data_IF_582767308421
#
_entry.id   IF_582767308421
#
_cell.length_a   1.000
_cell.length_b   1.000
_cell.length_c   1.000
_cell.angle_alpha   90.00
_cell.angle_beta   90.00
_cell.angle_gamma   90.00
#
_symmetry.space_group_name_H-M   'P 1'
#
loop_
_entity.id
_entity.type
_entity.pdbx_description
1 polymer ?
#
# COMPACT_ATOMS: atom_id res chain seq x y z
N UNK A 1 -8.03 -10.24 30.30
CA UNK A 1 -9.37 -9.95 30.55
C UNK A 1 -10.36 -10.42 29.34
N UNK A 2 -9.86 -9.86 28.31
CA UNK A 2 -10.25 -10.55 27.18
C UNK A 2 -10.31 -11.84 27.04
N UNK A 3 -9.10 -12.93 26.97
CA UNK A 3 -9.01 -13.73 26.85
C UNK A 3 -9.43 -14.78 28.16
N UNK A 4 -9.38 -14.68 29.14
CA UNK A 4 -10.41 -14.95 30.15
C UNK A 4 -12.12 -14.87 30.37
N UNK A 5 -12.42 -13.59 29.43
CA UNK A 5 -14.10 -13.56 28.99
C UNK A 5 -14.04 -14.23 27.77
N UNK A 6 -13.30 -14.78 26.91
CA UNK A 6 -13.73 -15.22 25.58
C UNK A 6 -13.67 -13.86 24.26
N UNK A 7 -13.55 -12.80 24.96
CA UNK A 7 -13.81 -11.61 23.99
C UNK A 7 -12.94 -11.57 22.60
N UNK A 8 -12.63 -11.02 21.34
CA UNK A 8 -12.22 -10.67 20.61
C UNK A 8 -11.49 -9.45 20.95
N UNK A 9 -10.52 -9.14 20.25
CA UNK A 9 -9.43 -8.39 20.89
C UNK A 9 -8.97 -7.19 19.38
N UNK A 10 -9.37 -6.18 19.46
CA UNK A 10 -8.92 -5.52 17.88
C UNK A 10 -8.22 -4.13 17.88
N UNK A 11 -7.17 -4.72 17.57
CA UNK A 11 -6.50 -2.92 17.74
C UNK A 11 -6.75 -2.29 16.36
N UNK A 12 -6.81 -1.08 16.60
CA UNK A 12 -7.36 0.03 16.16
C UNK A 12 -6.39 1.12 15.86
N UNK A 13 -5.93 1.84 14.84
CA UNK A 13 -5.10 2.74 14.42
C UNK A 13 -6.10 4.18 14.25
N UNK A 14 -6.31 4.13 12.87
CA UNK A 14 -6.72 5.18 11.95
C UNK A 14 -7.94 4.41 11.31
N UNK A 15 -8.52 3.52 11.07
CA UNK A 15 -9.46 2.61 10.78
C UNK A 15 -9.64 2.69 9.34
N UNK A 16 -8.21 2.87 8.56
CA UNK A 16 -8.39 3.50 6.86
C UNK A 16 -8.21 1.92 6.30
N UNK A 17 -8.24 1.10 7.17
CA UNK A 17 -7.98 -0.10 6.08
C UNK A 17 -9.64 -0.47 5.14
N UNK A 18 -9.67 -1.07 3.69
CA UNK A 18 -10.24 -1.09 2.95
C UNK A 18 -10.58 -2.68 2.60
N UNK A 19 -9.97 -3.60 3.24
CA UNK A 19 -9.78 -5.11 3.09
C UNK A 19 -10.87 -5.72 3.99
N UNK A 20 -11.34 -4.90 5.70
CA UNK A 20 -11.65 -5.46 6.32
C UNK A 20 -10.99 -5.55 7.72
N UNK A 21 -9.83 -4.85 7.86
CA UNK A 21 -8.52 -5.72 8.99
C UNK A 21 -9.17 -5.42 10.01
N UNK A 22 -9.90 -4.33 10.30
CA UNK A 22 -10.73 -3.92 11.91
C UNK A 22 -12.38 -4.65 12.03
N UNK A 23 -12.79 -5.90 10.80
CA UNK A 23 -14.23 -6.10 11.11
C UNK A 23 -13.99 -6.99 11.74
N UNK A 24 -14.88 -7.32 13.12
CA UNK A 24 -14.73 -7.95 13.74
C UNK A 24 -15.10 -9.37 13.68
N UNK A 25 -15.14 -10.44 14.22
CA UNK A 25 -15.64 -12.23 14.04
C UNK A 25 -16.95 -11.64 13.58
N UNK A 26 -17.49 -12.83 12.70
CA UNK A 26 -19.13 -13.28 12.73
C UNK A 26 -19.81 -12.91 14.18
N UNK A 27 -21.24 -12.55 13.93
CA UNK A 27 -21.70 -11.70 14.91
C UNK A 27 -21.76 -13.18 16.05
N UNK A 28 -22.18 -14.27 15.94
CA UNK A 28 -22.36 -15.53 16.73
C UNK A 28 -20.95 -16.12 17.26
N UNK A 29 -19.74 -16.06 16.62
CA UNK A 29 -18.71 -17.00 17.00
C UNK A 29 -17.99 -16.41 18.04
N UNK A 30 -18.25 -14.61 18.89
CA UNK A 30 -17.80 -14.82 20.19
C UNK A 30 -18.73 -13.89 20.69
N UNK A 31 -18.84 -13.94 22.13
CA UNK A 31 -19.84 -13.13 23.26
C UNK A 31 -19.73 -11.33 22.66
N UNK A 32 -18.22 -10.80 22.64
CA UNK A 32 -18.21 -9.80 21.84
C UNK A 32 -16.64 -9.10 21.61
N UNK A 33 -16.91 -7.95 21.35
CA UNK A 33 -15.39 -7.48 20.55
C UNK A 33 -15.08 -6.49 21.58
N UNK A 34 -13.74 -6.28 21.91
CA UNK A 34 -13.23 -4.92 22.42
C UNK A 34 -12.17 -4.25 21.61
N UNK A 35 -12.51 -3.16 20.88
CA UNK A 35 -11.43 -2.73 20.33
C UNK A 35 -10.43 -1.60 21.32
N UNK A 36 -9.02 -1.82 20.75
CA UNK A 36 -8.12 -1.06 21.87
C UNK A 36 -7.97 0.07 20.66
N UNK A 37 -8.21 1.26 21.11
CA UNK A 37 -7.99 2.33 20.56
C UNK A 37 -6.52 2.86 20.83
N UNK A 38 -5.47 2.92 19.62
CA UNK A 38 -4.01 3.15 19.79
C UNK A 38 -3.97 4.80 19.80
N UNK A 39 -5.31 5.71 19.66
CA UNK A 39 -4.75 6.97 19.29
C UNK A 39 -4.04 8.00 20.49
N UNK A 40 -4.11 7.42 21.51
CA UNK A 40 -2.84 8.07 22.80
C UNK A 40 -1.59 7.74 22.67
N UNK A 41 -1.47 6.76 21.62
CA UNK A 41 -0.20 6.54 21.35
C UNK A 41 0.86 7.38 20.14
N UNK A 42 0.59 8.60 20.46
CA UNK A 42 0.61 9.35 19.11
C UNK A 42 2.24 10.55 19.63
N UNK A 43 2.97 9.79 20.18
CA UNK A 43 4.41 10.47 20.44
C UNK A 43 5.66 9.91 19.53
N UNK A 44 6.59 11.21 19.49
CA UNK A 44 8.20 10.41 18.90
C UNK A 44 8.45 10.36 20.46
N UNK A 45 9.08 9.35 20.67
CA UNK A 45 9.48 8.88 22.42
C UNK A 45 11.11 9.43 22.04
N UNK A 46 11.79 8.98 21.06
CA UNK A 46 13.16 9.57 21.06
C UNK A 46 13.40 9.66 19.80
N UNK A 47 14.44 10.50 19.27
CA UNK A 47 15.26 10.97 17.90
C UNK A 47 16.45 11.04 17.31
N UNK A 48 17.19 10.27 17.14
CA UNK A 48 18.70 10.02 16.85
C UNK A 48 19.02 10.70 15.42
N UNK A 49 19.74 11.86 15.59
CA UNK A 49 19.51 12.28 14.25
C UNK A 49 20.82 12.24 13.94
N UNK A 50 22.17 11.19 14.18
CA UNK A 50 23.13 10.97 13.95
C UNK A 50 22.82 9.30 12.93
N UNK A 51 22.19 8.59 13.87
CA UNK A 51 21.79 7.31 13.01
C UNK A 51 20.28 7.57 11.85
N UNK A 52 20.19 9.11 12.47
CA UNK A 52 18.66 9.09 11.26
C UNK A 52 17.46 8.27 11.56
N UNK A 53 17.14 8.01 13.00
CA UNK A 53 16.30 6.99 13.20
C UNK A 53 15.39 7.78 14.05
N UNK A 54 13.87 7.63 14.50
CA UNK A 54 13.16 7.56 15.79
C UNK A 54 12.37 6.45 16.13
N UNK A 55 12.62 6.40 17.68
CA UNK A 55 11.49 5.48 18.38
C UNK A 55 10.21 6.08 18.28
N UNK A 56 9.08 5.91 17.61
CA UNK A 56 7.62 6.63 17.65
C UNK A 56 6.81 5.74 17.79
N UNK A 57 5.68 6.22 18.25
CA UNK A 57 4.54 5.17 19.09
C UNK A 57 3.73 4.96 17.98
N UNK A 58 2.76 3.94 18.12
CA UNK A 58 2.44 2.75 16.95
C UNK A 58 0.58 3.83 16.39
N UNK A 59 0.31 4.52 17.22
CA UNK A 59 -1.06 5.59 17.10
C UNK A 59 -0.66 6.80 16.48
N UNK A 60 0.31 7.08 16.19
CA UNK A 60 0.53 8.98 15.63
C UNK A 60 -0.06 8.72 14.16
N UNK A 61 -0.74 9.41 13.60
CA UNK A 61 -1.21 9.51 12.38
C UNK A 61 -0.29 10.44 11.95
N UNK A 62 0.08 10.34 10.24
CA UNK A 62 1.07 10.73 9.24
C UNK A 62 1.69 12.16 9.65
N UNK A 63 -0.15 13.22 9.56
CA UNK A 63 0.62 14.52 9.57
C UNK A 63 0.92 14.92 11.54
N UNK A 64 0.84 14.91 12.28
CA UNK A 64 1.72 14.56 13.59
C UNK A 64 2.91 14.42 13.75
N UNK A 65 3.15 12.88 12.95
CA UNK A 65 4.51 12.17 12.95
C UNK A 65 5.15 13.09 12.17
N UNK A 66 4.65 13.82 11.24
CA UNK A 66 5.43 14.85 10.09
C UNK A 66 6.02 15.97 10.84
N UNK A 67 4.75 16.52 11.29
CA UNK A 67 4.85 17.88 12.12
C UNK A 67 5.59 17.66 13.45
N UNK A 68 6.15 16.15 14.16
CA UNK A 68 7.09 16.14 15.43
C UNK A 68 8.31 16.31 14.82
N UNK A 69 8.85 15.36 13.25
CA UNK A 69 9.91 15.30 13.08
C UNK A 69 10.51 16.74 12.33
N UNK A 70 9.86 17.51 11.99
CA UNK A 70 9.96 18.44 11.50
C UNK A 70 11.43 19.45 11.91
N UNK A 71 11.09 20.16 12.98
CA UNK A 71 12.24 20.32 14.07
C UNK A 71 13.44 19.83 13.75
N UNK A 72 13.82 18.52 13.65
CA UNK A 72 15.04 17.51 13.60
C UNK A 72 15.50 17.84 12.40
N UNK A 73 14.95 18.56 11.18
CA UNK A 73 15.22 18.39 9.72
C UNK A 73 15.10 16.88 9.52
N UNK A 74 14.12 16.27 9.81
CA UNK A 74 13.94 14.82 9.15
C UNK A 74 12.65 14.48 9.15
N UNK A 75 12.20 13.21 8.30
CA UNK A 75 11.13 13.05 7.52
C UNK A 75 11.25 11.23 7.33
N UNK A 76 9.98 10.96 7.52
CA UNK A 76 9.83 9.69 7.66
C UNK A 76 9.68 9.33 5.98
N UNK A 77 8.59 10.01 5.14
CA UNK A 77 8.99 10.10 4.14
C UNK A 77 7.68 8.85 3.73
N UNK A 78 7.13 8.30 4.52
CA UNK A 78 6.10 7.19 4.25
C UNK A 78 5.00 8.23 3.79
N UNK A 79 4.19 8.32 2.82
CA UNK A 79 2.83 8.85 2.59
C UNK A 79 1.73 8.19 1.87
N UNK A 80 0.97 7.50 2.23
CA UNK A 80 0.02 6.16 1.82
C UNK A 80 -1.09 7.74 1.46
N UNK A 81 -1.93 6.76 0.48
CA UNK A 81 -3.06 7.76 -0.14
C UNK A 81 -4.12 8.34 1.45
N UNK A 82 -3.97 7.26 2.55
CA UNK A 82 -4.70 7.32 3.77
C UNK A 82 -4.20 8.13 4.79
N UNK A 83 -2.81 8.66 4.40
CA UNK A 83 -1.93 9.44 5.48
C UNK A 83 -2.72 10.26 6.38
N UNK A 84 -3.28 10.92 6.42
CA UNK A 84 -3.73 11.88 6.87
C UNK A 84 -4.69 10.98 8.41
N UNK A 85 -5.36 9.98 8.03
CA UNK A 85 -6.20 9.56 9.18
C UNK A 85 -5.75 8.03 9.14
N UNK A 86 -4.36 7.74 8.70
CA UNK A 86 -3.84 6.31 9.30
C UNK A 86 -2.58 6.43 9.97
N UNK A 87 -2.51 5.47 10.80
CA UNK A 87 -1.03 5.31 11.83
C UNK A 87 -0.38 4.74 11.41
N UNK A 88 1.10 4.56 12.01
CA UNK A 88 2.19 3.94 12.08
C UNK A 88 2.03 2.64 12.85
N UNK A 89 1.86 2.57 13.28
CA UNK A 89 1.02 0.75 13.83
C UNK A 89 0.39 0.01 12.26
N UNK A 90 -0.63 0.97 11.76
CA UNK A 90 -1.39 0.48 10.86
C UNK A 90 -0.21 0.34 9.56
N UNK A 91 -0.04 1.59 9.44
CA UNK A 91 1.52 0.98 8.14
C UNK A 91 2.00 -0.27 8.30
N UNK A 92 2.65 -0.50 9.66
CA UNK A 92 3.54 -1.28 9.65
C UNK A 92 3.16 -2.93 9.84
N UNK A 93 1.49 -2.72 10.01
CA UNK A 93 0.63 -4.03 10.50
C UNK A 93 -0.29 -4.42 9.26
N UNK A 94 -0.07 -3.39 8.27
CA UNK A 94 -0.61 -3.94 6.37
C UNK A 94 0.25 -3.95 5.58
N UNK A 95 1.74 -3.45 6.04
CA UNK A 95 2.45 -3.44 4.74
C UNK A 95 2.19 -2.62 3.82
N UNK A 96 1.77 -1.18 4.56
CA UNK A 96 1.41 -0.25 3.56
C UNK A 96 2.30 0.02 2.72
N UNK A 97 2.25 0.61 1.36
CA UNK A 97 3.43 1.46 0.79
C UNK A 97 3.10 2.55 0.50
N UNK A 98 4.08 3.54 0.62
CA UNK A 98 3.64 5.31 0.41
C UNK A 98 3.50 5.88 -0.91
N UNK A 99 3.59 6.69 -1.17
CA UNK A 99 3.47 7.87 -2.41
C UNK A 99 4.86 7.76 -3.25
N UNK A 100 5.93 7.33 -2.66
CA UNK A 100 7.18 7.22 -3.29
C UNK A 100 7.43 6.04 -3.95
N UNK A 101 7.84 5.64 -5.07
CA UNK A 101 7.22 4.54 -5.68
C UNK A 101 8.82 3.68 -6.28
N UNK A 102 10.08 3.52 -6.47
CA UNK A 102 10.80 3.01 -6.51
C UNK A 102 11.59 2.77 -5.39
N UNK A 103 12.00 3.23 -4.48
CA UNK A 103 13.08 3.25 -3.07
C UNK A 103 12.18 3.48 -2.02
N UNK A 104 12.64 2.56 -0.99
CA UNK A 104 11.98 2.70 0.22
C UNK A 104 10.42 2.86 0.52
N UNK A 105 9.81 2.14 -0.90
CA UNK A 105 8.25 1.58 -1.04
C UNK A 105 7.14 1.65 0.02
N UNK A 106 7.95 -0.11 0.77
CA UNK A 106 7.31 -0.50 1.75
C UNK A 106 7.83 0.09 2.95
N UNK A 107 6.91 0.09 3.99
CA UNK A 107 7.17 0.51 5.25
C UNK A 107 8.18 -0.40 5.94
N UNK A 108 8.39 -1.92 5.70
CA UNK A 108 8.77 -3.12 6.06
C UNK A 108 10.67 -2.54 5.87
N UNK A 109 11.12 -1.25 5.20
CA UNK A 109 12.35 -1.11 4.89
C UNK A 109 13.09 0.09 5.77
N UNK A 110 11.65 0.57 5.85
CA UNK A 110 11.57 1.94 7.14
C UNK A 110 11.41 1.25 8.62
N UNK A 111 11.03 0.11 8.93
CA UNK A 111 11.12 -0.67 10.24
C UNK A 111 12.71 -1.11 10.68
N UNK A 112 13.09 -0.48 11.67
CA UNK A 112 14.54 -0.74 12.32
C UNK A 112 14.49 -1.99 13.54
N UNK A 113 13.03 -1.88 14.24
CA UNK A 113 13.20 -2.53 15.37
C UNK A 113 11.24 -2.21 15.68
N UNK A 114 10.84 -3.65 16.41
CA UNK A 114 9.60 -3.49 17.17
C UNK A 114 9.43 -3.47 18.65
N UNK A 115 8.23 -2.92 19.10
CA UNK A 115 7.94 -3.10 20.52
C UNK A 115 6.28 -3.61 20.19
N UNK A 116 6.60 -5.40 20.31
CA UNK A 116 4.72 -5.52 20.80
C UNK A 116 4.11 -6.43 21.63
N UNK A 117 3.26 -5.82 21.59
CA UNK A 117 2.11 -6.79 23.36
C UNK A 117 1.75 -7.41 22.79
N UNK A 118 1.78 -9.10 23.17
CA UNK A 118 1.21 -10.02 23.06
C UNK A 118 0.29 -10.42 23.95
N UNK A 119 -0.58 -11.31 24.33
CA UNK A 119 -1.22 -12.54 25.58
C UNK A 119 0.04 -12.88 26.45
N UNK A 120 1.01 -13.56 25.49
CA UNK A 120 2.43 -14.36 26.32
C UNK A 120 3.14 -13.47 26.40
N UNK A 121 3.48 -12.42 26.62
CA UNK A 121 4.26 -10.97 27.07
C UNK A 121 4.59 -9.83 25.73
N UNK A 122 5.31 -9.05 26.24
CA UNK A 122 5.92 -8.12 25.23
C UNK A 122 7.29 -8.67 24.85
N UNK A 123 7.44 -8.54 23.50
CA UNK A 123 8.74 -8.58 22.54
C UNK A 123 8.94 -7.44 21.96
N UNK A 124 10.11 -7.15 22.38
CA UNK A 124 11.17 -5.64 21.83
C UNK A 124 12.64 -6.49 21.37
N UNK A 125 12.42 -6.33 20.07
CA UNK A 125 13.75 -6.54 19.50
C UNK A 125 15.14 -4.99 19.27
N UNK A 126 16.38 -5.47 18.96
CA UNK A 126 17.49 -4.87 19.63
C UNK A 126 17.02 -3.85 18.22
N UNK A 127 17.48 -2.33 18.62
CA UNK A 127 17.89 -1.54 17.53
C UNK A 127 19.36 -1.69 16.55
N UNK A 128 19.15 -2.14 15.28
CA UNK A 128 20.41 -2.35 14.68
C UNK A 128 20.10 -2.24 12.83
N UNK A 129 21.32 -1.29 12.68
CA UNK A 129 21.14 -1.17 11.37
C UNK A 129 20.88 -2.37 10.36
N UNK A 130 21.04 -3.27 10.79
CA UNK A 130 20.90 -4.89 9.87
C UNK A 130 21.73 -6.08 10.82
N UNK A 131 21.58 -7.22 10.83
CA UNK A 131 21.60 -8.52 11.54
C UNK A 131 21.52 -9.20 10.77
N UNK A 132 22.49 -10.73 10.91
CA UNK A 132 22.77 -11.98 10.38
C UNK A 132 22.37 -12.77 11.04
N UNK A 133 21.90 -12.54 12.27
CA UNK A 133 21.94 -13.50 13.54
C UNK A 133 20.65 -14.05 13.65
N UNK A 134 20.49 -15.05 12.61
CA UNK A 134 18.88 -15.78 12.49
C UNK A 134 17.83 -15.26 11.70
N UNK A 135 16.98 -15.83 11.23
CA UNK A 135 15.72 -14.95 10.82
C UNK A 135 15.50 -13.28 11.98
N UNK A 136 14.60 -12.44 10.87
CA UNK A 136 14.67 -11.37 11.91
C UNK A 136 13.18 -11.32 12.11
N UNK A 137 13.19 -11.26 14.03
CA UNK A 137 12.07 -11.47 14.86
C UNK A 137 10.91 -10.45 14.49
N UNK A 138 11.31 -8.77 13.83
CA UNK A 138 10.15 -7.91 13.33
C UNK A 138 9.48 -8.19 12.44
N UNK A 139 10.24 -9.00 11.43
CA UNK A 139 9.14 -9.49 10.37
C UNK A 139 7.73 -10.32 10.97
N UNK A 140 8.12 -10.91 11.24
CA UNK A 140 6.69 -11.52 11.81
C UNK A 140 5.84 -10.93 11.97
N UNK A 141 6.17 -9.91 13.00
CA UNK A 141 4.80 -9.12 12.78
C UNK A 141 4.55 -7.74 12.01
N UNK A 142 5.45 -7.54 11.00
CA UNK A 142 4.97 -6.87 9.95
C UNK A 142 3.94 -7.32 9.10
N UNK A 143 3.07 -7.32 8.23
CA UNK A 143 1.80 -8.06 7.71
C UNK A 143 0.46 -8.61 8.33
N UNK A 144 1.17 -8.38 10.43
CA UNK A 144 0.25 -9.40 10.95
C UNK A 144 -1.13 -9.06 10.66
N UNK A 145 -1.47 -8.27 10.41
CA UNK A 145 -2.39 -6.97 10.81
C UNK A 145 -3.50 -7.13 12.27
N UNK A 146 -2.32 -6.92 13.21
CA UNK A 146 -2.53 -7.26 14.38
C UNK A 146 -3.10 -8.52 15.16
N UNK A 147 -3.09 -9.48 14.06
CA UNK A 147 -2.93 -10.95 14.90
C UNK A 147 -2.29 -11.61 15.67
N UNK A 148 -1.03 -11.21 15.67
CA UNK A 148 0.21 -11.78 16.26
C UNK A 148 0.23 -11.26 17.17
N UNK A 149 -0.35 -9.87 17.79
CA UNK A 149 0.63 -8.84 18.47
C UNK A 149 0.21 -7.51 18.10
N UNK A 150 -0.20 -6.48 19.46
CA UNK A 150 -0.47 -4.97 19.49
C UNK A 150 1.07 -4.11 19.13
N UNK A 151 1.16 -4.05 18.12
CA UNK A 151 2.57 -2.96 18.07
C UNK A 151 2.46 -1.56 18.67
N UNK A 152 3.19 -1.46 19.48
CA UNK A 152 2.84 0.06 20.50
C UNK A 152 4.09 1.40 19.46
N UNK A 153 5.30 0.73 19.81
CA UNK A 153 6.37 1.89 18.96
C UNK A 153 7.12 1.11 18.04
N UNK A 154 7.81 1.67 17.29
CA UNK A 154 8.95 1.29 16.40
C UNK A 154 10.03 2.18 16.20
N UNK A 155 11.39 1.79 16.08
CA UNK A 155 12.14 2.13 15.70
C UNK A 155 12.16 2.53 14.10
N UNK A 156 11.82 3.79 13.30
CA UNK A 156 12.18 3.60 12.39
C UNK A 156 12.95 4.43 11.40
N UNK A 157 13.88 4.31 10.35
CA UNK A 157 14.65 4.86 9.79
C UNK A 157 14.08 6.02 9.09
N UNK A 158 14.85 7.18 9.02
CA UNK A 158 14.00 8.28 8.78
C UNK A 158 15.48 8.95 7.19
N UNK A 159 14.85 10.02 6.75
CA UNK A 159 15.37 11.06 5.66
C UNK A 159 16.13 12.19 6.17
N UNK A 160 16.43 13.12 5.46
CA UNK A 160 16.36 14.23 5.41
C UNK A 160 15.37 14.72 4.80
N UNK A 161 15.35 16.01 4.87
CA UNK A 161 14.38 16.23 4.28
C UNK A 161 14.63 17.41 2.75
N UNK A 162 13.58 16.62 2.12
CA UNK A 162 13.83 17.24 0.21
C UNK A 162 14.29 18.61 0.64
N UNK A 163 15.50 19.22 -0.08
CA UNK A 163 15.95 20.25 -0.44
C UNK A 163 15.76 20.42 -1.95
N UNK A 164 16.44 19.59 -3.07
CA UNK A 164 16.88 19.26 -4.34
C UNK A 164 15.36 18.88 -5.24
N UNK A 165 14.65 19.02 -6.39
CA UNK A 165 13.73 18.43 -6.65
C UNK A 165 14.00 18.85 -8.50
N UNK A 166 13.87 17.87 -9.17
CA UNK A 166 13.75 17.82 -10.49
C UNK A 166 12.40 16.64 -11.04
N UNK A 167 11.43 17.35 -11.84
CA UNK A 167 10.36 16.63 -12.24
C UNK A 167 10.04 16.94 -13.99
N UNK A 168 9.42 15.81 -14.35
CA UNK A 168 8.64 15.69 -15.97
C UNK A 168 7.60 15.02 -15.80
N UNK A 169 6.57 15.82 -16.81
CA UNK A 169 5.58 14.84 -16.95
C UNK A 169 5.76 14.39 -18.83
N UNK A 170 5.71 13.05 -19.24
CA UNK A 170 5.91 12.45 -20.62
C UNK A 170 4.91 11.29 -20.63
N UNK A 171 4.27 11.97 -22.16
CA UNK A 171 3.22 10.88 -22.64
C UNK A 171 3.59 9.97 -23.79
N UNK A 172 2.87 9.10 -23.63
CA UNK A 172 3.37 7.55 -24.69
C UNK A 172 1.67 7.49 -25.32
N UNK A 173 1.88 6.82 -26.74
CA UNK A 173 0.59 6.22 -27.50
C UNK A 173 -0.06 5.57 -27.02
N UNK A 174 0.95 4.52 -26.11
CA UNK A 174 0.14 3.04 -25.94
C UNK A 174 0.89 3.09 -24.50
N UNK A 175 0.14 2.35 -23.43
CA UNK A 175 0.39 2.13 -22.16
C UNK A 175 1.40 1.08 -22.48
N UNK A 176 1.91 -0.18 -23.35
CA UNK A 176 2.93 -0.91 -23.01
C UNK A 176 4.15 -0.04 -23.33
N UNK A 177 4.16 0.81 -24.54
CA UNK A 177 5.36 1.74 -24.92
C UNK A 177 5.86 2.16 -23.58
N UNK A 178 4.96 2.99 -22.69
CA UNK A 178 5.76 3.53 -21.81
C UNK A 178 6.29 2.47 -20.52
N UNK A 179 5.72 1.48 -20.21
CA UNK A 179 5.72 0.51 -19.67
C UNK A 179 7.31 0.30 -19.75
N UNK A 180 7.27 -0.13 -20.94
CA UNK A 180 9.32 -0.42 -21.46
C UNK A 180 9.97 0.44 -20.90
N UNK A 181 9.98 1.90 -21.05
CA UNK A 181 10.50 3.18 -20.24
C UNK A 181 10.90 3.05 -19.29
N UNK A 182 9.54 3.09 -18.32
CA UNK A 182 9.36 2.64 -16.57
C UNK A 182 10.16 1.44 -16.14
N UNK A 183 10.67 0.48 -16.77
CA UNK A 183 11.26 -0.64 -16.54
C UNK A 183 12.62 -0.46 -16.85
N UNK A 184 12.90 0.14 -17.83
CA UNK A 184 14.17 0.50 -18.27
C UNK A 184 14.64 1.62 -16.92
N UNK A 185 13.86 2.55 -16.71
CA UNK A 185 14.07 3.47 -15.45
C UNK A 185 14.65 2.64 -14.63
N UNK A 186 13.75 2.04 -14.12
CA UNK A 186 14.16 0.80 -12.46
C UNK A 186 15.12 0.21 -12.97
N UNK A 187 15.26 -0.11 -13.45
CA UNK A 187 16.40 -1.36 -14.00
C UNK A 187 18.19 -0.23 -13.93
N UNK A 188 17.79 0.53 -14.45
CA UNK A 188 19.31 1.46 -14.77
C UNK A 188 19.52 2.36 -12.78
N UNK A 189 18.86 1.79 -12.39
CA UNK A 189 19.63 2.09 -11.07
C UNK A 189 19.01 3.63 -10.59
N UNK A 190 18.12 4.40 -11.31
CA UNK A 190 18.24 5.70 -11.21
C UNK A 190 17.02 6.25 -9.80
N UNK A 191 15.96 5.25 -9.75
CA UNK A 191 15.58 5.32 -8.22
C UNK A 191 14.61 7.18 -7.96
N UNK A 192 13.86 7.15 -8.71
CA UNK A 192 12.85 8.19 -8.70
C UNK A 192 11.70 8.15 -7.41
N UNK A 193 11.96 9.44 -6.86
CA UNK A 193 11.05 9.33 -5.97
C UNK A 193 9.71 9.09 -6.21
N UNK A 194 9.47 9.78 -7.59
CA UNK A 194 7.89 9.59 -8.23
C UNK A 194 8.17 9.04 -9.84
N UNK A 195 7.17 7.84 -10.12
CA UNK A 195 7.74 7.34 -11.02
C UNK A 195 5.79 6.98 -11.07
N UNK A 196 4.92 7.08 -11.52
CA UNK A 196 3.67 7.38 -11.30
C UNK A 196 3.07 6.98 -13.25
N UNK A 197 2.68 5.96 -13.57
CA UNK A 197 2.47 5.87 -15.04
C UNK A 197 1.20 5.16 -14.84
N UNK A 198 0.26 6.29 -15.35
CA UNK A 198 -1.28 6.44 -15.92
C UNK A 198 -1.40 6.04 -17.16
N UNK A 199 -2.41 4.63 -17.18
CA UNK A 199 -3.26 4.96 -18.90
C UNK A 199 -4.29 5.77 -18.99
N UNK A 200 -4.43 5.54 -20.29
CA UNK A 200 -5.17 6.77 -21.05
C UNK A 200 -6.52 7.44 -20.06
N UNK A 201 -7.57 6.49 -19.71
CA UNK A 201 -8.54 6.57 -18.53
C UNK A 201 -7.76 7.20 -17.70
N UNK A 202 -7.07 6.71 -16.97
CA UNK A 202 -6.44 7.42 -15.17
C UNK A 202 -6.13 8.53 -15.48
N UNK A 203 -5.62 8.32 -16.83
CA UNK A 203 -4.81 10.09 -16.81
C UNK A 203 -6.03 11.33 -17.21
N UNK A 204 -6.80 10.94 -17.93
CA UNK A 204 -7.95 11.85 -17.52
C UNK A 204 -8.55 11.87 -16.62
N UNK A 205 -9.20 10.76 -15.38
CA UNK A 205 -9.68 10.51 -14.64
C UNK A 205 -8.78 11.71 -13.18
N UNK A 206 -7.57 11.54 -13.05
CA UNK A 206 -7.02 11.95 -12.09
C UNK A 206 -6.59 13.48 -13.05
N UNK A 207 -7.03 14.13 -14.27
CA UNK A 207 -6.82 15.49 -14.43
C UNK A 207 -5.28 15.66 -15.05
N UNK A 208 -4.45 14.33 -15.37
CA UNK A 208 -3.27 14.56 -15.58
C UNK A 208 -3.05 13.94 -16.82
N UNK A 209 -4.25 14.02 -18.04
CA UNK A 209 -3.95 13.87 -19.26
C UNK A 209 -5.31 14.31 -19.90
N UNK A 210 -5.33 14.29 -21.02
CA UNK A 210 -6.76 14.25 -21.74
C UNK A 210 -7.54 12.83 -22.34
N UNK A 211 -7.35 12.11 -21.96
CA UNK A 211 -7.32 10.49 -22.47
C UNK A 211 -6.86 10.18 -23.73
N UNK A 212 -6.12 11.00 -24.54
CA UNK A 212 -5.67 10.10 -25.51
C UNK A 212 -4.37 9.27 -25.47
N UNK A 213 -3.54 9.66 -24.58
CA UNK A 213 -2.08 9.48 -24.21
C UNK A 213 -1.99 8.39 -22.70
N UNK A 214 -1.54 7.78 -23.03
CA UNK A 214 -0.88 7.17 -21.32
C UNK A 214 0.17 8.64 -20.81
N UNK A 215 0.28 8.47 -19.48
CA UNK A 215 1.01 9.66 -19.18
C UNK A 215 1.81 9.29 -17.50
N UNK A 216 3.18 9.57 -18.03
CA UNK A 216 4.10 9.06 -16.86
C UNK A 216 4.63 10.16 -16.34
N UNK A 217 4.01 10.39 -14.80
CA UNK A 217 4.89 11.46 -14.03
C UNK A 217 5.75 10.92 -13.14
N UNK A 218 6.74 11.98 -13.32
CA UNK A 218 8.46 11.28 -13.15
C UNK A 218 8.68 12.60 -12.30
N UNK A 219 9.25 12.09 -11.06
CA UNK A 219 9.91 13.15 -10.06
C UNK A 219 10.96 12.28 -9.48
N UNK A 220 12.39 13.38 -9.32
CA UNK A 220 13.48 13.15 -8.05
C UNK A 220 13.78 14.31 -6.83
N UNK A 221 13.96 13.79 -5.92
CA UNK A 221 13.87 14.34 -4.61
C UNK A 221 15.74 13.72 -4.03
N UNK A 222 16.56 15.30 -3.43
CA UNK A 222 17.66 14.66 -2.60
C UNK A 222 17.63 15.56 -2.00
N UNK A 223 18.08 15.33 -0.56
CA UNK A 223 18.15 16.01 0.75
C UNK A 223 19.95 16.75 0.57
N UNK A 224 20.39 16.63 0.04
CA UNK A 224 21.86 16.90 -0.42
C UNK A 224 22.18 17.77 -1.48
N UNK A 225 21.81 17.13 -2.60
CA UNK A 225 22.48 17.63 -4.07
C UNK A 225 21.44 17.51 -4.92
N UNK A 226 21.78 18.70 -6.01
CA UNK A 226 21.39 18.50 -7.55
C UNK A 226 21.03 17.43 -7.78
N UNK A 227 19.64 16.52 -8.76
CA UNK A 227 18.63 15.58 -9.06
C UNK A 227 18.31 15.86 -10.58
N UNK A 228 18.89 16.68 -11.43
CA UNK A 228 18.80 17.00 -13.09
C UNK A 228 19.79 16.26 -13.68
N UNK A 229 20.61 15.63 -13.27
CA UNK A 229 21.12 14.66 -14.43
C UNK A 229 20.37 13.03 -14.59
N UNK A 230 19.96 12.99 -13.29
CA UNK A 230 18.84 11.45 -13.05
C UNK A 230 18.04 11.82 -13.83
N UNK A 231 17.30 12.97 -13.98
CA UNK A 231 15.75 13.43 -15.12
C UNK A 231 16.83 12.94 -16.25
N UNK A 232 17.60 13.75 -16.48
CA UNK A 232 17.79 14.16 -17.62
C UNK A 232 17.94 12.59 -18.48
N UNK A 233 18.83 11.30 -17.78
CA UNK A 233 19.03 10.45 -18.42
C UNK A 233 17.78 9.82 -18.44
N UNK A 234 16.64 10.30 -17.31
CA UNK A 234 15.24 9.44 -17.56
C UNK A 234 14.72 9.97 -18.39
N UNK A 235 14.73 10.87 -18.81
CA UNK A 235 13.87 11.40 -20.01
C UNK A 235 14.74 10.75 -21.96
N UNK A 236 15.82 10.61 -21.84
CA UNK A 236 16.63 9.99 -22.69
C UNK A 236 15.95 8.68 -23.03
N UNK A 237 15.74 7.40 -21.83
CA UNK A 237 15.45 6.54 -21.54
C UNK A 237 13.80 6.91 -22.19
N UNK A 238 13.10 7.77 -21.69
CA UNK A 238 11.72 8.21 -22.19
C UNK A 238 11.51 8.41 -23.85
N UNK A 239 12.47 9.03 -24.48
CA UNK A 239 12.59 9.22 -26.07
C UNK A 239 12.95 8.12 -26.35
N UNK A 240 13.42 7.42 -25.84
CA UNK A 240 14.10 5.83 -27.08
C UNK A 240 12.80 5.00 -27.02
N UNK A 241 11.93 5.19 -26.14
CA UNK A 241 10.47 4.39 -26.41
C UNK A 241 9.57 5.24 -26.83
N UNK A 242 9.47 6.01 -27.24
CA UNK A 242 8.86 7.42 -27.95
C UNK A 242 7.99 8.17 -26.92
N UNK A 243 8.48 8.28 -25.95
CA UNK A 243 8.01 9.56 -25.21
C UNK A 243 8.28 10.83 -25.82
N UNK A 244 7.11 11.46 -25.39
CA UNK A 244 6.83 12.50 -25.75
C UNK A 244 6.90 13.38 -24.29
N UNK A 245 7.83 14.98 -23.74
CA UNK A 245 7.67 15.50 -22.91
C UNK A 245 6.66 16.64 -23.07
N UNK A 246 6.02 16.88 -21.94
CA UNK A 246 5.09 17.83 -21.99
C UNK A 246 5.53 18.69 -21.19
N UNK A 247 6.34 18.62 -19.20
CA UNK A 247 6.16 19.41 -18.97
C UNK A 247 7.83 18.95 -18.21
N UNK A 248 8.22 19.72 -17.93
CA UNK A 248 9.77 19.54 -17.23
C UNK A 248 10.07 20.88 -16.32
N UNK A 249 11.01 20.29 -15.32
CA UNK A 249 11.30 21.76 -14.45
C UNK A 249 12.58 20.88 -13.40
N UNK A 250 13.44 21.51 -13.49
CA UNK A 250 15.24 20.78 -12.94
C UNK A 250 15.02 22.22 -11.68
N UNK A 251 15.94 21.59 -11.20
CA UNK A 251 16.68 21.80 -9.13
C UNK A 251 17.07 23.23 -9.52
N UNK A 252 17.58 23.92 -10.42
CA UNK A 252 17.52 25.57 -10.95
C UNK A 252 16.31 26.40 -11.02
N UNK A 253 15.02 25.14 -11.44
CA UNK A 253 13.80 25.84 -11.53
C UNK A 253 12.64 25.85 -9.91
N UNK A 254 11.55 26.35 -10.57
CA UNK A 254 10.59 25.99 -9.45
C UNK A 254 10.29 24.97 -9.25
N UNK A 255 10.85 23.48 -9.08
CA UNK A 255 9.97 22.54 -9.13
C UNK A 255 9.00 22.31 -8.22
N UNK A 256 9.07 22.73 -7.04
CA UNK A 256 8.05 22.78 -6.14
C UNK A 256 6.96 23.02 -6.58
N UNK A 257 7.34 24.38 -7.20
CA UNK A 257 5.75 24.86 -8.01
C UNK A 257 5.13 24.03 -8.79
N UNK A 258 6.26 23.88 -9.46
CA UNK A 258 5.67 22.81 -11.08
C UNK A 258 5.15 21.45 -10.31
N UNK A 259 5.23 20.74 -9.65
CA UNK A 259 4.95 19.38 -8.71
C UNK A 259 3.80 19.96 -8.22
N UNK A 260 3.36 20.88 -8.23
CA UNK A 260 1.73 21.32 -7.58
C UNK A 260 0.95 21.85 -8.93
N UNK A 261 1.60 21.97 -9.52
CA UNK A 261 0.62 22.50 -10.97
C UNK A 261 1.05 21.50 -12.37
N UNK A 262 -0.22 21.86 -13.20
CA UNK A 262 -0.38 20.96 -14.17
C UNK A 262 -0.80 19.10 -14.11
N UNK A 263 -0.33 18.37 -14.51
CA UNK A 263 -0.71 17.15 -14.65
C UNK A 263 -0.11 16.73 -13.26
N UNK A 264 0.80 17.02 -12.86
CA UNK A 264 1.60 16.29 -11.32
C UNK A 264 0.77 17.22 -10.32
N UNK A 265 0.43 18.14 -10.05
CA UNK A 265 -0.49 19.18 -9.83
C UNK A 265 -1.79 18.67 -9.63
N UNK A 266 -2.64 17.85 -10.69
CA UNK A 266 -3.91 17.55 -10.64
C UNK A 266 -3.63 16.03 -10.67
N UNK A 267 -2.80 15.29 -10.77
CA UNK A 267 -2.86 13.85 -10.07
C UNK A 267 -2.65 14.24 -8.41
N UNK A 268 -1.73 14.91 -7.63
CA UNK A 268 -1.51 14.86 -6.71
C UNK A 268 -2.98 15.39 -5.40
N UNK A 269 -3.21 16.38 -6.14
CA UNK A 269 -4.93 16.82 -5.88
C UNK A 269 -5.38 15.80 -5.73
N UNK A 270 -6.07 15.13 -6.90
CA UNK A 270 -7.42 13.92 -7.33
C UNK A 270 -7.14 12.92 -6.11
N UNK A 271 -5.23 12.51 -6.20
CA UNK A 271 -5.16 11.45 -5.35
C UNK A 271 -5.23 11.54 -3.71
N UNK A 272 -5.11 12.80 -3.32
CA UNK A 272 -5.92 12.58 -1.83
C UNK A 272 -7.30 12.86 -1.75
N UNK A 273 -7.98 13.20 -2.93
CA UNK A 273 -9.68 13.75 -2.78
C UNK A 273 -10.33 12.73 -3.44
N UNK A 274 -10.16 11.80 -4.16
CA UNK A 274 -10.85 11.25 -5.22
C UNK A 274 -11.58 9.83 -3.94
N UNK A 275 -10.65 9.27 -2.92
CA UNK A 275 -11.68 8.55 -1.89
C UNK A 275 -12.66 9.06 -1.16
N UNK A 276 -12.65 10.31 -0.77
CA UNK A 276 -13.83 11.08 -0.56
C UNK A 276 -15.05 11.02 -1.32
N UNK A 277 -14.84 10.58 -2.65
CA UNK A 277 -16.23 10.57 -2.95
C UNK A 277 -16.76 8.79 -3.46
N UNK A 278 -16.24 8.37 -2.54
CA UNK A 278 -17.20 6.96 -2.45
C UNK A 278 -18.41 6.67 -2.42
N UNK A 279 -18.67 7.49 -1.63
CA UNK A 279 -20.30 7.56 -1.03
C UNK A 279 -20.68 8.14 -1.97
N UNK A 280 -20.59 9.03 -2.63
CA UNK A 280 -21.12 9.90 -3.71
C UNK A 280 -21.65 9.27 -4.93
N UNK A 281 -20.54 8.04 -5.54
CA UNK A 281 -20.49 7.26 -6.32
C UNK A 281 -21.45 6.05 -5.89
N UNK A 282 -21.31 5.52 -5.04
CA UNK A 282 -22.60 4.94 -4.21
C UNK A 282 -23.75 5.46 -4.80
N UNK A 283 -23.79 6.31 -3.85
CA UNK A 283 -25.26 7.20 -4.09
C UNK A 283 -26.17 7.56 -5.35
N UNK A 284 -25.19 8.02 -6.38
CA UNK A 284 -25.54 7.92 -7.88
C UNK A 284 -25.64 6.71 -8.40
N UNK A 285 -25.58 5.38 -8.12
CA UNK A 285 -25.90 3.97 -8.25
C UNK A 285 -24.43 3.66 -9.06
N UNK A 286 -23.01 3.75 -8.63
CA UNK A 286 -21.82 3.24 -9.17
C UNK A 286 -21.07 2.03 -8.42
N UNK A 287 -21.21 1.29 -8.59
CA UNK A 287 -20.34 0.39 -8.16
C UNK A 287 -18.39 0.64 -8.29
N UNK A 288 -18.21 0.94 -7.24
CA UNK A 288 -16.50 1.60 -7.40
C UNK A 288 -15.28 0.68 -6.35
N UNK A 289 -14.14 0.20 -6.76
CA UNK A 289 -13.78 -0.43 -5.97
C UNK A 289 -12.44 -0.16 -6.25
N UNK A 290 -11.15 -0.51 -5.53
CA UNK A 290 -9.68 0.01 -6.80
C UNK A 290 -9.02 -2.03 -6.07
N UNK A 291 -8.23 -2.39 -7.14
CA UNK A 291 -7.65 -3.79 -5.96
C UNK A 291 -5.72 -3.35 -7.11
N UNK A 292 -4.65 -4.38 -6.38
CA UNK A 292 -3.45 -4.26 -6.48
C UNK A 292 -2.82 -4.98 -6.24
N UNK A 293 -2.12 -5.16 -7.70
CA UNK A 293 -1.02 -6.92 -7.12
C UNK A 293 0.34 -6.42 -7.61
N UNK A 294 1.19 -7.35 -7.72
CA UNK A 294 2.58 -7.64 -7.95
C UNK A 294 2.66 -8.50 -8.76
N UNK A 295 3.64 -8.74 -9.97
CA UNK A 295 4.07 -9.79 -10.58
C UNK A 295 5.21 -9.54 -11.29
N UNK A 296 5.89 -10.44 -12.21
CA UNK A 296 7.59 -9.75 -12.92
C UNK A 296 7.12 -9.30 -14.31
N UNK A 297 8.19 -8.71 -14.51
CA UNK A 297 8.09 -7.89 -16.16
C UNK A 297 8.21 -8.50 -17.17
N UNK A 298 8.43 -9.91 -17.35
CA UNK A 298 8.51 -10.92 -18.13
C UNK A 298 6.95 -11.68 -18.42
N UNK A 299 6.47 -11.60 -17.72
CA UNK A 299 4.96 -11.58 -17.58
C UNK A 299 3.87 -10.61 -17.52
N UNK A 300 3.97 -9.56 -17.86
CA UNK A 300 3.30 -8.06 -17.25
C UNK A 300 2.17 -8.01 -18.25
N UNK A 301 2.97 -8.27 -19.87
CA UNK A 301 1.83 -7.93 -20.87
C UNK A 301 0.65 -9.02 -20.82
N UNK A 302 1.21 -10.31 -21.04
CA UNK A 302 0.24 -11.35 -20.54
C UNK A 302 -0.59 -10.83 -19.57
N UNK A 303 -0.39 -11.34 -17.93
CA UNK A 303 -0.97 -11.07 -17.01
C UNK A 303 -2.34 -9.63 -17.28
N UNK A 304 -1.15 -8.65 -17.46
CA UNK A 304 -2.34 -6.86 -17.46
C UNK A 304 -3.13 -7.39 -18.67
N UNK A 305 -3.04 -7.87 -19.48
CA UNK A 305 -3.87 -7.55 -20.72
C UNK A 305 -4.97 -9.00 -20.33
N UNK A 306 -4.65 -10.30 -19.65
CA UNK A 306 -5.95 -11.05 -19.41
C UNK A 306 -6.83 -10.46 -18.57
N UNK A 307 -5.87 -9.74 -17.00
CA UNK A 307 -6.42 -9.16 -16.28
C UNK A 307 -7.53 -7.97 -16.91
N UNK A 308 -7.52 -7.50 -17.98
CA UNK A 308 -8.32 -5.95 -18.16
C UNK A 308 -9.18 -7.05 -18.49
N UNK A 309 -9.26 -7.71 -19.34
CA UNK A 309 -10.17 -8.66 -20.33
C UNK A 309 -11.04 -9.14 -19.57
N UNK A 310 -10.43 -10.23 -18.95
CA UNK A 310 -12.18 -10.58 -17.71
C UNK A 310 -13.12 -9.36 -17.09
N UNK A 311 -12.19 -8.68 -16.58
CA UNK A 311 -13.10 -7.65 -15.81
C UNK A 311 -14.15 -6.91 -16.95
N UNK A 312 -13.09 -6.39 -17.68
CA UNK A 312 -14.31 -5.93 -19.14
C UNK A 312 -15.31 -6.79 -19.32
N UNK A 313 -15.22 -8.04 -19.90
CA UNK A 313 -16.19 -9.22 -20.54
C UNK A 313 -17.08 -9.01 -19.09
N UNK A 314 -16.90 -9.29 -18.00
CA UNK A 314 -17.46 -9.24 -16.63
C UNK A 314 -18.23 -8.00 -16.66
N UNK A 315 -18.16 -7.05 -16.81
CA UNK A 315 -18.04 -5.75 -16.47
C UNK A 315 -19.85 -5.66 -18.07
N UNK A 316 -19.75 -6.13 -18.94
CA UNK A 316 -20.21 -5.83 -20.45
C UNK A 316 -21.26 -6.94 -19.88
N UNK A 317 -21.28 -8.15 -19.75
CA UNK A 317 -21.94 -9.27 -19.61
C UNK A 317 -23.03 -8.92 -18.33
N UNK A 318 -22.86 -8.51 -17.21
CA UNK A 318 -23.84 -8.88 -16.41
C UNK A 318 -23.85 -7.06 -15.97
N UNK A 319 -23.34 -6.16 -16.01
CA UNK A 319 -24.01 -4.81 -15.76
C UNK A 319 -23.55 -3.80 -16.89
N UNK A 320 -24.03 -4.12 -18.36
CA UNK A 320 -24.01 -3.38 -19.30
C UNK A 320 -22.74 -2.46 -19.47
N UNK A 321 -21.82 -2.45 -19.08
CA UNK A 321 -20.88 -2.05 -19.00
C UNK A 321 -19.61 -1.65 -18.24
N UNK A 322 -18.68 -0.87 -18.29
CA UNK A 322 -18.00 0.09 -17.25
C UNK A 322 -17.23 0.22 -17.52
N UNK A 323 -15.80 1.17 -16.47
CA UNK A 323 -14.59 1.47 -16.85
C UNK A 323 -13.81 0.97 -16.03
N UNK A 324 -12.62 -0.11 -16.58
CA UNK A 324 -11.51 -0.16 -16.18
C UNK A 324 -10.23 0.36 -16.30
N UNK A 325 -9.70 1.39 -15.76
CA UNK A 325 -8.31 2.02 -16.16
C UNK A 325 -6.96 0.98 -14.76
N UNK A 326 -6.32 1.84 -14.99
CA UNK A 326 -4.72 1.30 -15.06
C UNK A 326 -3.60 1.91 -14.22
N UNK A 327 -2.68 1.88 -13.48
CA UNK A 327 -1.67 2.81 -13.09
C UNK A 327 -0.60 1.85 -12.63
N UNK A 328 0.69 2.42 -12.82
CA UNK A 328 2.22 2.05 -11.90
C UNK A 328 1.84 2.83 -10.24
N UNK A 329 1.66 2.13 -9.44
CA UNK A 329 1.32 2.68 -8.12
C UNK A 329 3.19 2.85 -7.50
N UNK A 330 3.73 1.82 -7.66
CA UNK A 330 5.11 0.67 -7.65
C UNK A 330 6.00 -0.04 -8.29
N UNK A 331 7.16 0.36 -8.36
CA UNK A 331 7.88 0.07 -9.25
C UNK A 331 8.94 -0.78 -8.48
N UNK A 332 9.09 -1.74 -9.20
CA UNK A 332 10.53 -2.48 -8.80
C UNK A 332 11.39 -3.24 -9.99
N UNK A 333 12.76 -2.98 -9.98
CA UNK A 333 13.85 -3.56 -10.98
C UNK A 333 13.19 -5.03 -11.97
N UNK A 334 12.69 -6.15 -11.05
CA UNK A 334 12.34 -7.50 -11.25
C UNK A 334 10.78 -7.04 -11.48
N UNK A 335 10.08 -6.27 -11.25
CA UNK A 335 8.02 -5.97 -11.78
C UNK A 335 7.39 -4.83 -11.47
N UNK A 336 6.29 -4.79 -12.08
CA UNK A 336 5.42 -3.67 -10.99
C UNK A 336 4.43 -3.90 -10.66
N UNK A 337 4.14 -3.28 -9.75
CA UNK A 337 2.81 -3.49 -9.22
C UNK A 337 1.70 -2.52 -9.59
N UNK A 338 1.15 -2.93 -10.39
CA UNK A 338 -0.04 -2.04 -10.98
C UNK A 338 -1.61 -2.18 -9.92
N UNK A 339 -2.02 -0.96 -10.51
CA UNK A 339 -3.44 -0.70 -9.25
C UNK A 339 -4.57 -0.32 -10.58
N UNK A 340 -5.30 -1.35 -10.24
CA UNK A 340 -6.66 -0.75 -10.98
C UNK A 340 -7.78 -0.18 -10.39
N UNK A 341 -8.20 0.62 -11.46
CA UNK A 341 -9.53 1.28 -10.51
C UNK A 341 -11.15 0.52 -11.77
N UNK A 342 -11.61 0.35 -11.05
CA UNK A 342 -13.06 -0.27 -11.52
C UNK A 342 -13.91 0.60 -11.20
N UNK A 343 -15.14 1.01 -12.01
CA UNK A 343 -16.34 1.72 -12.18
C UNK A 343 -17.20 0.85 -12.79
N UNK A 344 -18.60 0.53 -12.59
CA UNK A 344 -19.87 -0.04 -13.32
C UNK A 344 -21.45 0.85 -12.79
N UNK A 345 -22.02 1.30 -13.39
CA UNK A 345 -23.62 1.14 -13.45
C UNK A 345 -23.85 0.05 -12.18
N UNK A 346 -24.55 0.32 -11.30
CA UNK A 346 -25.43 -0.51 -10.55
C UNK A 346 -26.39 0.17 -9.92
N UNK A 347 -27.18 -0.63 -9.13
CA UNK A 347 -28.64 -0.06 -8.31
C UNK A 347 -28.48 -0.15 -6.52
N UNK A 348 -29.04 0.64 -5.84
CA UNK A 348 -29.19 -0.05 -4.47
C UNK A 348 -29.45 -1.67 -4.34
N UNK A 349 -30.03 -1.80 -5.13
CA UNK A 349 -30.56 -3.72 -5.16
C UNK A 349 -29.46 -4.12 -5.31
N UNK A 350 -28.57 -4.07 -6.12
CA UNK A 350 -27.60 -5.06 -6.57
C UNK A 350 -26.45 -4.60 -6.11
N UNK A 351 -25.82 -3.24 -5.69
CA UNK A 351 -25.02 -2.78 -5.54
C UNK A 351 -23.89 -3.85 -5.01
N UNK A 352 -24.11 -4.73 -3.87
CA UNK A 352 -23.07 -5.12 -3.33
C UNK A 352 -23.09 -6.23 -4.23
N UNK A 353 -24.13 -7.50 -4.67
CA UNK A 353 -23.39 -8.43 -5.98
C UNK A 353 -22.91 -7.60 -6.46
N UNK A 354 -22.71 -6.66 -7.62
CA UNK A 354 -22.04 -6.31 -8.62
C UNK A 354 -20.79 -6.21 -8.10
N UNK A 355 -20.69 -5.30 -6.60
CA UNK A 355 -19.16 -5.44 -6.20
C UNK A 355 -18.73 -6.93 -5.55
N UNK A 356 -19.63 -8.21 -5.42
CA UNK A 356 -18.95 -9.37 -4.85
C UNK A 356 -18.73 -9.93 -6.22
N UNK A 357 -19.19 -9.89 -7.28
CA UNK A 357 -19.19 -10.52 -8.53
C UNK A 357 -17.62 -9.68 -9.00
N UNK A 358 -17.67 -8.46 -9.31
CA UNK A 358 -16.58 -8.13 -9.82
C UNK A 358 -15.00 -8.31 -8.93
N UNK A 359 -15.12 -8.20 -7.69
CA UNK A 359 -14.23 -8.54 -7.00
C UNK A 359 -13.39 -10.09 -6.73
N UNK A 360 -14.36 -10.97 -7.12
CA UNK A 360 -14.20 -12.40 -7.33
C UNK A 360 -13.46 -12.73 -8.56
N UNK A 361 -13.95 -11.88 -9.99
CA UNK A 361 -13.51 -11.83 -11.25
C UNK A 361 -12.24 -11.62 -10.92
N UNK A 362 -11.80 -10.55 -10.61
CA UNK A 362 -10.71 -9.81 -10.09
C UNK A 362 -9.30 -10.78 -9.13
N UNK A 363 -10.06 -11.18 -8.18
CA UNK A 363 -8.94 -11.79 -7.26
C UNK A 363 -8.86 -13.17 -7.87
N UNK A 364 -9.82 -13.91 -8.29
CA UNK A 364 -9.71 -15.09 -9.06
C UNK A 364 -8.63 -15.31 -10.24
N UNK A 365 -8.43 -13.45 -10.97
CA UNK A 365 -7.69 -13.81 -12.39
C UNK A 365 -6.34 -13.80 -11.49
N UNK A 366 -6.38 -12.93 -10.49
CA UNK A 366 -4.87 -12.86 -9.90
C UNK A 366 -3.97 -14.12 -9.50
N UNK A 367 -4.47 -14.80 -8.87
CA UNK A 367 -4.40 -16.29 -7.95
C UNK A 367 -4.11 -17.24 -9.14
N UNK A 368 -5.07 -16.99 -10.32
CA UNK A 368 -4.83 -18.22 -11.63
C UNK A 368 -3.68 -17.43 -12.26
N UNK A 369 -3.57 -16.91 -12.08
CA UNK A 369 -2.38 -15.99 -13.29
C UNK A 369 -0.93 -15.63 -12.13
N UNK A 370 -0.96 -16.44 -11.50
CA UNK A 370 0.47 -16.73 -10.53
C UNK A 370 0.47 -14.76 -9.90
N UNK A 371 -0.33 -13.89 -9.73
CA UNK A 371 0.37 -13.09 -9.16
C UNK A 371 -0.35 -12.38 -7.97
N UNK A 372 0.25 -11.95 -7.02
CA UNK A 372 0.11 -12.06 -5.37
C UNK A 372 -1.27 -11.27 -5.65
N UNK A 373 -2.28 -11.54 -4.24
CA UNK A 373 -3.66 -10.83 -4.22
C UNK A 373 -3.43 -9.72 -3.53
N UNK A 374 -2.81 -9.29 -3.34
CA UNK A 374 -2.44 -7.87 -2.14
C UNK A 374 -0.98 -7.27 -2.77
N UNK A 375 -0.42 -6.06 -3.22
CA UNK A 375 0.60 -5.75 -2.87
C UNK A 375 0.48 -4.66 -1.52
N UNK A 376 -0.33 -3.82 -0.98
CA UNK A 376 0.06 -3.15 -0.26
C UNK A 376 -1.59 -2.84 0.27
N UNK A 377 -2.37 -3.44 0.14
CA UNK A 377 -4.38 -2.76 1.15
C UNK A 377 -4.46 -3.79 2.03
N UNK A 378 -3.16 -4.86 2.12
CA UNK A 378 -3.72 -6.26 3.14
C UNK A 378 -4.71 -6.98 2.91
N UNK A 379 -4.57 -8.02 3.60
CA UNK A 379 -5.35 -9.33 2.93
C UNK A 379 -6.81 -9.16 3.94
N UNK A 380 -6.89 -8.72 4.98
CA UNK A 380 -7.95 -8.57 5.51
C UNK A 380 -9.02 -9.23 5.46
N UNK A 381 -10.12 -9.22 5.39
CA UNK A 381 -11.39 -10.65 5.24
C UNK A 381 -11.67 -10.06 3.96
N UNK A 382 -11.38 -9.14 3.03
CA UNK A 382 -11.93 -8.95 1.84
C UNK A 382 -11.29 -10.26 0.92
N UNK A 383 -9.51 -10.09 1.19
CA UNK A 383 -8.96 -11.02 0.17
C UNK A 383 -8.63 -12.65 0.72
N UNK A 384 -8.97 -13.14 2.36
CA UNK A 384 -8.77 -13.95 3.02
C UNK A 384 -8.56 -15.48 2.06
N UNK A 385 -9.99 -15.61 1.52
CA UNK A 385 -10.22 -16.56 0.43
C UNK A 385 -9.06 -17.35 -0.13
N UNK A 386 -8.47 -15.49 -0.96
CA UNK A 386 -7.66 -16.11 -2.03
C UNK A 386 -5.91 -16.10 -1.41
N UNK A 387 -5.83 -15.39 -0.36
CA UNK A 387 -4.84 -15.27 0.22
C UNK A 387 -4.46 -16.93 0.45
N UNK A 388 -5.70 -17.38 1.51
CA UNK A 388 -5.60 -19.37 1.37
C UNK A 388 -4.92 -19.91 0.46
N UNK A 389 -5.17 -19.40 -0.81
CA UNK A 389 -4.51 -20.21 -1.90
C UNK A 389 -3.45 -19.77 -2.70
N UNK A 390 -2.83 -18.52 -2.24
CA UNK A 390 -1.71 -18.34 -2.56
C UNK A 390 -0.25 -18.75 -1.61
N UNK A 391 -0.76 -18.52 -0.28
CA UNK A 391 0.19 -18.86 0.33
C UNK A 391 0.21 -20.33 0.53
N UNK A 392 1.84 -21.08 0.91
CA UNK A 392 1.86 -22.42 1.05
C UNK A 392 1.55 -22.85 2.36
N UNK A 393 0.83 -24.07 2.40
CA UNK A 393 0.17 -24.89 3.48
C UNK A 393 1.17 -24.77 4.91
N UNK A 394 1.90 -25.44 4.53
CA UNK A 394 2.94 -25.76 5.74
C UNK A 394 3.59 -24.53 6.30
N UNK A 395 3.79 -22.99 5.47
CA UNK A 395 3.58 -21.76 5.93
C UNK A 395 2.28 -21.15 6.94
N UNK A 396 1.44 -21.48 6.47
CA UNK A 396 0.09 -21.29 7.21
C UNK A 396 0.47 -22.33 8.46
N UNK A 397 0.87 -23.55 8.62
CA UNK A 397 1.17 -24.38 9.63
C UNK A 397 1.65 -23.58 10.75
N UNK A 398 2.86 -23.33 9.99
CA UNK A 398 3.71 -22.51 11.33
C UNK A 398 3.38 -20.99 11.97
N UNK A 399 2.46 -19.92 10.72
CA UNK A 399 1.91 -19.00 11.67
C UNK A 399 1.16 -19.41 12.47
N UNK A 400 0.42 -20.48 12.13
CA UNK A 400 -0.91 -20.72 13.30
C UNK A 400 -0.06 -21.14 14.71
N UNK A 401 1.07 -22.09 14.82
CA UNK A 401 1.85 -22.30 15.85
C UNK A 401 2.75 -21.05 16.17
N UNK A 402 3.10 -20.35 15.43
CA UNK A 402 3.44 -18.74 16.11
C UNK A 402 2.12 -18.08 16.64
N UNK A 403 1.09 -17.92 15.89
CA UNK A 403 -0.03 -17.24 16.92
C UNK A 403 -0.34 -18.28 18.00
N UNK A 404 -0.91 -19.53 18.03
CA UNK A 404 -0.81 -20.32 19.56
C UNK A 404 0.17 -20.06 20.44
N UNK A 405 1.52 -19.65 20.42
CA UNK A 405 2.27 -19.23 21.20
C UNK A 405 2.02 -17.85 21.46
N UNK A 406 1.91 -17.13 20.86
CA UNK A 406 2.16 -15.80 21.12
C UNK A 406 0.48 -15.04 21.76
N UNK A 407 -0.68 -15.87 21.19
CA UNK A 407 -2.12 -15.44 21.72
C UNK A 407 -2.59 -16.82 22.21
N UNK A 408 -2.80 -17.76 23.37
CA UNK A 408 -3.16 -18.89 23.14
C UNK A 408 -4.39 -18.59 23.50
N UNK A 409 -5.46 -17.80 23.56
CA UNK A 409 -6.35 -17.89 23.82
C UNK A 409 -7.17 -17.92 22.28
N UNK A 410 -6.19 -17.20 21.19
CA UNK A 410 -7.26 -16.92 19.98
C UNK A 410 -7.64 -15.54 19.57
N UNK A 411 -7.56 -14.31 20.96
CA UNK A 411 -8.54 -13.75 20.68
C UNK A 411 -8.22 -12.37 19.78
N UNK A 412 -7.05 -12.55 19.44
CA UNK A 412 -6.02 -10.93 19.20
C UNK A 412 -6.62 -11.24 17.47
N UNK A 413 -7.42 -10.00 17.03
CA UNK A 413 -8.13 -9.81 15.35
C UNK A 413 -8.48 -11.14 15.16
N UNK A 414 -9.55 -11.95 15.32
CA UNK A 414 -9.40 -13.74 14.62
C UNK A 414 -10.12 -13.22 13.63
N UNK A 415 -9.61 -14.07 12.87
CA UNK A 415 -10.28 -14.76 11.14
C UNK A 415 -9.15 -13.57 10.20
N UNK A 416 -8.38 -13.23 10.56
CA UNK A 416 -7.19 -12.86 9.34
C UNK A 416 -6.56 -13.56 8.09
N UNK A 417 -5.69 -13.43 8.99
CA UNK A 417 -3.88 -14.12 8.37
C UNK A 417 -4.05 -15.14 8.37
N UNK A 418 -5.19 -16.04 9.64
CA UNK A 418 -4.17 -17.45 9.89
C UNK A 418 -5.90 -18.32 10.51
N UNK A 419 -6.60 -19.10 10.74
CA UNK A 419 -7.27 -19.58 11.87
C UNK A 419 -7.01 -20.59 12.49
N UNK A 420 -7.54 -20.59 13.50
CA UNK A 420 -7.47 -21.68 14.85
C UNK A 420 -7.47 -23.59 14.27
N UNK A 421 -6.53 -23.49 13.78
CA UNK A 421 -6.71 -25.26 13.88
C UNK A 421 -7.73 -25.85 14.58
N UNK A 422 -8.14 -26.57 13.42
CA UNK A 422 -9.74 -27.72 13.96
C UNK A 422 -8.54 -28.37 14.98
N UNK A 423 -9.41 -28.97 16.55
CA UNK A 423 -8.91 -29.47 17.53
C UNK A 423 -8.12 -28.80 18.23
N UNK A 424 -7.24 -28.10 17.96
CA UNK A 424 -7.00 -27.12 19.10
C UNK A 424 -7.57 -27.16 20.65
N UNK A 425 -6.90 -27.93 21.29
CA UNK A 425 -7.26 -27.36 22.77
C UNK A 425 -6.64 -26.58 23.55
N UNK A 426 -7.33 -25.46 23.89
CA UNK A 426 -6.97 -24.12 24.21
C UNK A 426 -6.32 -24.81 25.91
N UNK A 427 -4.78 -25.05 26.24
CA UNK A 427 -4.59 -25.67 27.30
C UNK A 427 -5.05 -24.08 28.75
N UNK A 428 -5.74 -24.61 29.43
CA UNK A 428 -6.55 -23.75 30.22
C UNK A 428 -5.51 -22.66 31.43
#
# INVERSE_FOLDING_TARGET
WCGENSYACIPYGGGSSVTGGFWGPERDALPGVVVIDLGNLNKILEVDPVSRCARIQAGILGPALEEQLKPHGLTLRHIPQSWEFSSLGGWIATRSSGHYATHLTHIDDMVESLRVVTPAGTIQNRRLPGSGAGPNPDRLFIGSEGSLGIITDAWMRLQGRVKFRANASISFKTFYQGAKAVRQITQAGLFPANCRYLDEQDAKFYGAGDGTDSVLLLGFESADHPVDAWLERSLEICKDFGGVVKQQAGTADNALETSRSGPQGNWRHQFRYLPRLMHTRAAMGIVSFTFETAYTWDRFEEVDTEIMRRIRKAQKENLGGGIVCRRFSFLYPDGPAPYYSIMAPSTHANSLEAYKMLHDVASDALIELGATITHHHAVGKSFRPWYDKEVDPLFRRVLAAAKTELDPKWMLNPGLIVDKPAGLKIVG
#
